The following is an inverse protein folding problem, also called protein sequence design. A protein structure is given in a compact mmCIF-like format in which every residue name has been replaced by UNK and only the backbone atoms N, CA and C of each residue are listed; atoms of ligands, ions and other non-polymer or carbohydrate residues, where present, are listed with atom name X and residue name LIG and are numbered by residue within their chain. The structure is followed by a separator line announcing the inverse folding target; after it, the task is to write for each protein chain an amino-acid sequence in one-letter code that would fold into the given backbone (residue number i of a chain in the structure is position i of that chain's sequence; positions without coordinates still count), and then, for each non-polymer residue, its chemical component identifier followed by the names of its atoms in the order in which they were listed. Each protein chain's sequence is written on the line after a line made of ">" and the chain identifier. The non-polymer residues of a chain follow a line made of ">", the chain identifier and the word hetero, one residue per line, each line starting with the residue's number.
data_IF_887200291730
#
_entry.id   IF_887200291730
#
_cell.length_a   1.000
_cell.length_b   1.000
_cell.length_c   1.000
_cell.angle_alpha   90.00
_cell.angle_beta   90.00
_cell.angle_gamma   90.00
#
_symmetry.space_group_name_H-M   'P 1'
#
loop_
_entity.id
_entity.type
_entity.pdbx_description
1 polymer ?
#
# COMPACT_ATOMS: atom_id res chain seq x y z
N UNK A 1 17.08 12.22 10.52
CA UNK A 1 18.17 11.08 9.65
C UNK A 1 18.41 10.88 11.00
N UNK A 2 18.59 10.45 12.22
CA UNK A 2 19.73 10.03 13.51
C UNK A 2 19.08 8.50 13.15
N UNK A 3 17.69 8.01 13.51
CA UNK A 3 17.36 7.05 13.70
C UNK A 3 17.45 5.71 12.76
N UNK A 4 17.66 5.64 11.73
CA UNK A 4 17.16 4.84 10.96
C UNK A 4 19.01 3.82 10.45
N UNK A 5 19.90 4.63 11.22
CA UNK A 5 21.21 3.85 11.02
C UNK A 5 21.81 2.64 12.14
N UNK A 6 20.70 2.75 13.47
CA UNK A 6 21.14 1.85 14.34
C UNK A 6 20.72 0.17 14.08
N UNK A 7 19.45 0.35 13.15
CA UNK A 7 19.03 -1.11 12.78
C UNK A 7 19.93 -1.67 11.99
N UNK A 8 21.24 -1.47 11.67
CA UNK A 8 21.82 -2.24 10.36
C UNK A 8 22.73 -3.20 11.20
N UNK A 9 23.19 -2.36 12.71
CA UNK A 9 24.31 -2.84 12.96
C UNK A 9 24.28 -4.10 13.47
N UNK A 10 22.61 -4.48 14.46
CA UNK A 10 22.87 -5.61 15.19
C UNK A 10 22.47 -7.24 14.14
N UNK A 11 22.38 -7.73 13.45
CA UNK A 11 22.21 -7.97 12.11
C UNK A 11 23.29 -9.47 11.90
N UNK A 12 24.19 -8.29 11.27
CA UNK A 12 25.56 -9.20 11.29
C UNK A 12 26.67 -9.61 11.71
N UNK A 13 26.43 -9.59 13.02
CA UNK A 13 26.91 -9.77 14.35
C UNK A 13 26.73 -11.55 14.45
N UNK A 14 25.12 -11.97 14.36
CA UNK A 14 25.08 -12.92 15.03
C UNK A 14 25.84 -14.20 14.09
N UNK A 15 25.92 -13.59 12.76
CA UNK A 15 26.17 -14.93 12.14
C UNK A 15 27.62 -15.35 12.10
N UNK A 16 28.83 -14.83 13.17
CA UNK A 16 30.18 -14.80 12.71
C UNK A 16 30.18 -15.70 14.35
N UNK A 17 29.38 -16.00 15.26
CA UNK A 17 29.47 -16.99 16.41
C UNK A 17 29.03 -18.60 16.09
N UNK A 18 28.28 -18.80 15.09
CA UNK A 18 27.52 -20.19 15.19
C UNK A 18 28.81 -21.10 14.29
N UNK A 19 30.45 -21.11 13.82
CA UNK A 19 31.63 -21.46 13.33
C UNK A 19 32.90 -21.34 14.09
N UNK A 20 32.67 -21.72 15.15
CA UNK A 20 34.12 -22.28 15.69
C UNK A 20 33.57 -23.31 16.72
N UNK A 21 34.14 -24.07 16.94
CA UNK A 21 34.60 -25.38 18.01
C UNK A 21 34.05 -26.70 17.74
N UNK A 22 34.37 -27.34 17.01
CA UNK A 22 35.32 -29.19 17.04
C UNK A 22 36.21 -29.29 17.86
N UNK A 23 35.94 -30.16 18.89
CA UNK A 23 36.86 -31.24 19.12
C UNK A 23 36.53 -32.24 20.11
N UNK A 24 36.60 -33.79 19.75
CA UNK A 24 36.19 -34.94 20.70
C UNK A 24 36.34 -35.25 22.05
N UNK A 25 35.38 -35.84 22.86
CA UNK A 25 35.87 -36.88 23.28
C UNK A 25 35.01 -37.51 24.47
N UNK A 26 34.88 -38.64 24.12
CA UNK A 26 33.74 -40.31 24.65
C UNK A 26 34.53 -40.31 25.88
N UNK A 27 33.45 -40.30 26.71
CA UNK A 27 32.93 -41.46 27.46
C UNK A 27 32.94 -41.32 29.01
N UNK A 28 32.13 -42.29 29.33
CA UNK A 28 31.04 -42.30 30.62
C UNK A 28 29.72 -42.23 30.98
N UNK A 29 28.71 -43.37 31.14
CA UNK A 29 27.50 -43.71 31.11
C UNK A 29 27.14 -42.80 32.17
N UNK A 30 25.92 -41.75 32.76
CA UNK A 30 25.26 -41.57 33.10
C UNK A 30 23.50 -41.44 33.12
N UNK A 31 22.94 -42.10 34.07
CA UNK A 31 21.77 -42.44 33.87
C UNK A 31 20.62 -41.00 33.74
N UNK A 32 19.59 -41.50 32.87
CA UNK A 32 18.55 -40.65 32.09
C UNK A 32 17.75 -40.05 33.50
N UNK A 33 17.75 -39.32 33.77
CA UNK A 33 16.89 -38.97 34.57
C UNK A 33 15.87 -38.23 34.32
N UNK A 34 14.54 -38.56 34.30
CA UNK A 34 13.22 -38.59 33.26
C UNK A 34 12.84 -36.77 34.06
N UNK A 35 13.28 -35.82 32.87
CA UNK A 35 13.17 -34.35 32.83
C UNK A 35 11.44 -34.17 33.41
N UNK A 36 10.54 -34.75 33.41
CA UNK A 36 8.80 -34.31 33.45
C UNK A 36 8.37 -34.63 34.44
N UNK A 37 8.75 -35.01 35.96
CA UNK A 37 8.65 -35.61 36.77
C UNK A 37 8.28 -34.11 37.63
N UNK A 38 8.49 -32.84 37.21
CA UNK A 38 8.22 -31.47 37.92
C UNK A 38 7.37 -30.97 37.37
N UNK A 39 6.50 -30.93 36.52
CA UNK A 39 5.45 -30.44 36.23
C UNK A 39 3.98 -30.57 36.80
N UNK A 40 3.52 -29.71 37.27
CA UNK A 40 2.04 -29.67 38.45
C UNK A 40 1.19 -29.33 37.03
N UNK A 41 -0.03 -30.95 37.07
CA UNK A 41 -1.06 -30.29 36.29
C UNK A 41 -1.51 -28.92 36.08
N UNK A 42 -1.37 -28.40 34.95
CA UNK A 42 -1.48 -26.55 34.61
C UNK A 42 -3.24 -26.51 35.40
N UNK A 43 -3.16 -25.23 36.11
CA UNK A 43 -4.54 -24.78 36.57
C UNK A 43 -5.31 -24.29 35.91
N UNK A 44 -6.61 -25.08 35.56
CA UNK A 44 -7.63 -24.63 34.37
C UNK A 44 -7.87 -23.07 34.39
N UNK A 45 -7.32 -22.68 33.42
CA UNK A 45 -7.53 -21.06 33.51
C UNK A 45 -9.47 -20.91 33.05
N UNK A 46 -9.50 -20.18 33.63
CA UNK A 46 -11.25 -19.91 33.37
C UNK A 46 -11.13 -19.64 31.69
N UNK A 47 -11.85 -20.57 31.37
CA UNK A 47 -12.16 -20.41 29.69
C UNK A 47 -13.07 -19.05 29.30
N UNK A 48 -12.56 -17.90 28.84
CA UNK A 48 -12.91 -16.33 28.70
C UNK A 48 -14.29 -16.70 28.03
N UNK A 49 -15.27 -16.57 28.75
CA UNK A 49 -16.43 -16.51 27.84
C UNK A 49 -16.69 -15.42 26.77
N UNK A 50 -16.64 -16.72 25.28
CA UNK A 50 -16.92 -15.76 24.41
C UNK A 50 -18.14 -14.59 24.29
N UNK A 51 -17.64 -13.55 24.01
CA UNK A 51 -18.35 -12.37 23.34
C UNK A 51 -19.20 -12.80 22.32
N UNK A 52 -20.42 -12.78 22.46
CA UNK A 52 -21.17 -13.75 21.58
C UNK A 52 -22.35 -12.89 20.52
N UNK A 53 -21.72 -11.53 20.76
CA UNK A 53 -22.04 -10.14 19.24
C UNK A 53 -21.18 -10.38 18.64
N UNK A 54 -20.05 -10.69 18.36
CA UNK A 54 -18.87 -10.55 17.28
C UNK A 54 -19.37 -11.48 16.05
N UNK A 55 -19.93 -12.55 16.58
CA UNK A 55 -20.55 -13.83 15.63
C UNK A 55 -21.79 -13.25 14.94
N UNK A 56 -22.59 -12.81 15.44
CA UNK A 56 -23.48 -12.16 14.92
C UNK A 56 -23.31 -11.02 14.22
N UNK A 57 -22.77 -9.89 14.39
CA UNK A 57 -22.75 -8.91 13.23
C UNK A 57 -21.47 -9.48 12.73
N UNK A 58 -20.90 -10.25 12.31
CA UNK A 58 -19.63 -11.09 11.53
C UNK A 58 -21.23 -11.74 10.51
N UNK A 59 -21.64 -12.51 11.18
CA UNK A 59 -22.80 -13.24 10.02
C UNK A 59 -23.68 -12.09 9.22
N UNK A 60 -23.99 -10.94 9.91
CA UNK A 60 -24.83 -10.15 8.52
C UNK A 60 -23.98 -9.26 8.19
N UNK A 61 -22.75 -9.01 8.62
CA UNK A 61 -21.72 -8.40 7.44
C UNK A 61 -22.30 -9.39 5.73
N UNK A 62 -21.68 -10.52 6.78
CA UNK A 62 -21.04 -11.67 5.10
C UNK A 62 -22.59 -11.81 4.69
N UNK A 63 -23.43 -11.72 5.25
CA UNK A 63 -24.95 -11.63 4.51
C UNK A 63 -25.41 -11.00 3.88
N UNK A 64 -24.77 -9.40 4.01
CA UNK A 64 -25.02 -8.26 3.31
C UNK A 64 -23.96 -7.87 2.06
N UNK A 65 -22.50 -8.21 2.24
CA UNK A 65 -21.61 -8.59 1.60
C UNK A 65 -22.11 -9.75 -0.01
N UNK A 66 -22.37 -10.33 0.64
CA UNK A 66 -23.13 -11.59 -0.07
C UNK A 66 -24.20 -11.28 -1.53
N UNK A 67 -25.14 -10.33 -0.86
CA UNK A 67 -26.30 -9.30 -1.65
C UNK A 67 -25.35 -8.53 -2.52
N UNK A 68 -24.86 -7.53 -1.91
CA UNK A 68 -23.67 -6.84 -2.60
C UNK A 68 -23.27 -7.71 -3.76
N UNK A 69 -22.50 -8.57 -3.80
CA UNK A 69 -21.70 -9.17 -5.05
C UNK A 69 -22.95 -9.51 -6.23
N UNK A 70 -23.85 -9.31 -5.29
CA UNK A 70 -24.87 -10.35 -6.55
C UNK A 70 -25.74 -8.85 -7.34
N UNK A 71 -25.91 -7.96 -7.04
CA UNK A 71 -25.91 -6.58 -7.94
C UNK A 71 -25.04 -6.81 -9.05
N UNK A 72 -25.62 -6.19 -9.97
CA UNK A 72 -25.44 -5.46 -11.32
C UNK A 72 -25.57 -4.07 -11.36
N UNK A 73 -24.51 -3.44 -10.94
CA UNK A 73 -24.52 -1.82 -10.97
C UNK A 73 -24.21 -1.47 -12.37
N UNK A 74 -25.52 -0.40 -13.20
CA UNK A 74 -24.58 0.00 -14.59
C UNK A 74 -23.98 1.15 -14.54
N UNK A 75 -22.71 1.13 -14.31
CA UNK A 75 -22.33 2.29 -14.80
C UNK A 75 -23.09 2.91 -16.03
N UNK A 76 -23.98 3.72 -16.08
CA UNK A 76 -24.01 4.25 -17.23
C UNK A 76 -24.46 6.04 -17.03
N UNK A 77 -24.05 7.10 -17.72
CA UNK A 77 -23.73 8.34 -17.78
C UNK A 77 -24.69 9.28 -17.62
N UNK A 78 -25.82 9.15 -17.54
CA UNK A 78 -26.82 9.84 -17.38
C UNK A 78 -28.04 9.43 -16.74
N UNK A 79 -28.29 10.18 -15.46
CA UNK A 79 -29.45 10.60 -14.65
C UNK A 79 -28.83 9.97 -13.08
N UNK A 80 -28.43 10.84 -12.43
CA UNK A 80 -28.29 10.77 -10.86
C UNK A 80 -27.52 9.37 -10.56
N UNK A 81 -26.15 9.21 -10.30
CA UNK A 81 -25.47 7.94 -9.58
C UNK A 81 -25.34 7.52 -8.63
N UNK A 82 -25.74 6.38 -8.29
CA UNK A 82 -24.97 5.67 -6.84
C UNK A 82 -24.05 4.99 -7.26
N UNK A 83 -23.20 5.29 -6.92
CA UNK A 83 -21.84 4.13 -6.78
C UNK A 83 -21.46 3.30 -6.21
N UNK A 84 -21.01 1.91 -6.30
CA UNK A 84 -20.79 1.03 -5.80
C UNK A 84 -20.69 1.40 -4.18
N UNK A 85 -19.69 2.14 -3.82
CA UNK A 85 -19.72 2.54 -2.91
C UNK A 85 -21.14 3.01 -1.52
N UNK A 86 -22.36 4.11 -2.58
CA UNK A 86 -23.44 4.25 -2.39
C UNK A 86 -24.15 3.05 -2.22
N UNK A 87 -24.15 2.56 -2.74
CA UNK A 87 -24.90 1.28 -3.01
C UNK A 87 -24.45 0.07 -1.20
N UNK A 88 -23.16 0.04 -1.44
CA UNK A 88 -22.69 -0.39 -0.10
C UNK A 88 -23.14 0.33 1.13
N UNK A 89 -23.02 1.32 0.94
CA UNK A 89 -23.31 2.43 2.37
C UNK A 89 -24.85 1.97 3.27
N UNK A 90 -25.60 2.35 1.82
CA UNK A 90 -27.10 2.04 2.01
C UNK A 90 -27.13 0.79 2.64
N UNK A 91 -26.20 -0.12 2.15
CA UNK A 91 -26.73 -1.37 2.60
C UNK A 91 -25.96 -2.04 3.87
N UNK A 92 -25.33 -1.03 4.43
CA UNK A 92 -24.40 -1.22 6.18
C UNK A 92 -25.32 -0.62 6.67
N UNK A 93 -26.56 -0.04 6.25
CA UNK A 93 -27.02 1.30 7.18
C UNK A 93 -27.72 0.33 8.26
N UNK A 94 -27.60 0.93 9.64
CA UNK A 94 -28.02 0.27 10.96
C UNK A 94 -27.85 -0.59 10.93
N UNK A 95 -26.62 -1.52 10.66
CA UNK A 95 -25.47 -2.20 11.49
C UNK A 95 -24.38 -1.68 12.46
N UNK A 96 -24.30 -1.95 12.91
CA UNK A 96 -23.50 -1.13 14.57
C UNK A 96 -22.37 -2.62 14.55
N UNK A 97 -21.29 -2.08 14.22
CA UNK A 97 -19.84 -2.92 14.04
C UNK A 97 -18.62 -2.09 14.58
N UNK A 98 -17.93 -2.84 14.89
CA UNK A 98 -16.62 -1.68 15.34
C UNK A 98 -15.28 -2.37 14.42
N UNK A 99 -13.47 -1.71 14.94
CA UNK A 99 -12.79 -2.35 13.82
C UNK A 99 -12.63 -3.69 13.81
N UNK A 100 -12.68 -4.29 14.83
CA UNK A 100 -12.50 -5.84 15.28
C UNK A 100 -13.90 -6.71 14.72
N UNK A 101 -14.41 -5.95 14.09
CA UNK A 101 -15.63 -6.76 13.38
C UNK A 101 -15.41 -7.06 12.06
N UNK A 102 -14.78 -5.76 11.33
CA UNK A 102 -14.16 -5.13 10.29
C UNK A 102 -12.84 -6.58 9.91
N UNK A 103 -11.83 -6.39 10.47
CA UNK A 103 -10.91 -7.32 11.11
C UNK A 103 -11.06 -8.72 10.64
N UNK A 104 -11.86 -9.12 11.59
CA UNK A 104 -12.56 -10.58 11.66
C UNK A 104 -13.11 -11.13 9.94
N UNK A 105 -14.22 -9.96 9.68
CA UNK A 105 -14.70 -9.88 8.27
C UNK A 105 -13.91 -9.93 6.73
N UNK A 106 -12.60 -8.98 7.20
CA UNK A 106 -11.56 -9.13 6.45
C UNK A 106 -11.28 -10.92 6.25
N UNK A 107 -10.81 -11.19 7.09
CA UNK A 107 -10.31 -12.79 7.06
C UNK A 107 -11.65 -13.77 6.70
N UNK A 108 -12.89 -13.15 6.69
CA UNK A 108 -13.81 -14.56 6.74
C UNK A 108 -14.44 -13.49 5.01
N UNK A 109 -13.59 -13.05 4.27
CA UNK A 109 -13.70 -12.73 2.79
C UNK A 109 -13.01 -14.22 1.89
N UNK A 110 -12.13 -14.96 2.67
CA UNK A 110 -11.99 -16.46 1.99
C UNK A 110 -13.07 -16.98 1.43
N UNK A 111 -14.23 -16.78 2.19
CA UNK A 111 -15.73 -17.64 1.75
C UNK A 111 -16.10 -17.42 0.33
N UNK A 112 -15.78 -16.30 -0.42
CA UNK A 112 -16.34 -15.30 -1.44
C UNK A 112 -15.42 -15.19 -2.85
N UNK A 113 -14.41 -15.95 -2.99
CA UNK A 113 -12.98 -15.89 -3.14
C UNK A 113 -13.32 -16.38 -5.01
N UNK A 114 -14.32 -17.39 -5.28
CA UNK A 114 -14.93 -17.62 -6.11
C UNK A 114 -16.06 -17.25 -7.09
N UNK A 115 -15.95 -15.98 -6.43
CA UNK A 115 -17.49 -15.25 -7.00
C UNK A 115 -16.91 -13.74 -8.03
N UNK A 116 -17.16 -13.77 -8.76
CA UNK A 116 -17.10 -12.63 -9.74
C UNK A 116 -16.92 -11.56 -9.24
N UNK A 117 -16.17 -10.49 -9.73
CA UNK A 117 -15.68 -8.81 -9.50
C UNK A 117 -15.19 -9.13 -7.71
N UNK A 118 -14.79 -10.18 -7.23
CA UNK A 118 -14.63 -10.06 -5.57
C UNK A 118 -13.91 -9.27 -5.23
N UNK A 119 -12.66 -9.42 -5.96
CA UNK A 119 -11.63 -8.72 -5.76
C UNK A 119 -11.51 -7.10 -5.78
N UNK A 120 -12.31 -6.40 -6.81
CA UNK A 120 -12.78 -5.06 -6.67
C UNK A 120 -14.19 -4.87 -5.38
N UNK A 121 -15.16 -5.53 -5.36
CA UNK A 121 -16.26 -5.25 -4.92
C UNK A 121 -15.77 -5.44 -2.87
N UNK A 122 -14.84 -6.59 -2.85
CA UNK A 122 -14.77 -6.67 -1.51
C UNK A 122 -13.60 -5.81 -0.96
N UNK A 123 -12.56 -4.96 -2.04
CA UNK A 123 -12.03 -3.47 -1.54
C UNK A 123 -12.95 -2.19 -1.37
N UNK A 124 -14.06 -2.23 -2.30
CA UNK A 124 -14.85 -1.24 -2.33
C UNK A 124 -15.71 -0.98 -1.05
N UNK A 125 -16.07 -2.34 -0.96
CA UNK A 125 -17.09 -2.84 0.43
C UNK A 125 -16.03 -2.59 1.86
N UNK A 126 -14.62 -3.14 1.84
CA UNK A 126 -14.49 -2.83 3.16
C UNK A 126 -13.84 -1.03 3.40
N UNK A 127 -13.39 -0.38 1.84
CA UNK A 127 -13.03 0.91 2.37
C UNK A 127 -14.61 1.59 2.74
N UNK A 128 -16.38 0.84 2.28
CA UNK A 128 -17.33 2.00 3.05
C UNK A 128 -17.76 1.42 4.43
N UNK A 129 -16.82 -0.08 4.76
CA UNK A 129 -16.68 -0.05 6.32
C UNK A 129 -16.30 0.52 7.44
N UNK A 130 -14.95 0.94 6.18
CA UNK A 130 -13.89 1.55 7.18
C UNK A 130 -14.41 3.34 7.65
N UNK A 131 -14.91 3.35 6.45
CA UNK A 131 -15.23 5.04 6.30
C UNK A 131 -16.29 5.46 6.94
N UNK A 132 -17.38 4.69 6.93
CA UNK A 132 -18.60 4.93 7.66
C UNK A 132 -18.53 4.48 9.18
N UNK A 133 -17.37 3.63 9.56
CA UNK A 133 -17.16 2.95 11.13
C UNK A 133 -16.82 3.84 11.65
N UNK A 134 -17.03 4.03 13.44
CA UNK A 134 -16.86 4.92 14.47
C UNK A 134 -15.15 4.95 14.58
N UNK A 135 -14.65 3.81 14.54
CA UNK A 135 -13.14 3.76 15.01
C UNK A 135 -12.19 4.27 13.98
N UNK A 136 -11.24 4.41 14.32
CA UNK A 136 -10.37 5.54 13.62
C UNK A 136 -8.90 4.60 13.32
N UNK A 137 -8.74 3.08 13.80
CA UNK A 137 -7.98 2.43 13.24
C UNK A 137 -8.23 1.11 12.86
N UNK A 138 -7.90 0.60 11.95
CA UNK A 138 -8.29 -0.49 11.16
C UNK A 138 -7.64 -1.24 10.70
N UNK A 139 -7.47 -2.76 11.11
CA UNK A 139 -6.76 -4.08 10.95
C UNK A 139 -7.22 -5.05 9.30
N UNK A 140 -6.71 -4.91 7.81
CA UNK A 140 -7.20 -5.91 7.23
C UNK A 140 -6.46 -6.43 7.09
N UNK A 141 -6.49 -7.88 6.80
CA UNK A 141 -5.99 -9.22 6.54
C UNK A 141 -5.95 -9.18 5.03
N UNK A 142 -5.30 -9.30 4.20
CA UNK A 142 -5.36 -9.97 2.81
C UNK A 142 -4.25 -10.67 2.02
N UNK A 143 -3.34 -11.37 3.00
CA UNK A 143 -2.45 -11.95 3.08
C UNK A 143 -3.12 -13.65 2.21
N UNK A 144 -4.26 -13.88 2.81
CA UNK A 144 -4.83 -15.36 2.64
C UNK A 144 -6.27 -15.11 1.31
N UNK A 145 -5.94 -13.81 0.85
CA UNK A 145 -6.89 -13.49 -0.22
C UNK A 145 -6.15 -13.51 -1.61
N UNK A 146 -6.78 -13.49 -2.72
CA UNK A 146 -6.35 -12.56 -4.15
C UNK A 146 -6.05 -11.01 -3.62
N UNK A 147 -5.47 -10.85 -4.34
CA UNK A 147 -4.83 -9.60 -4.96
C UNK A 147 -6.45 -8.38 -4.57
N UNK A 148 -7.10 -7.75 -3.66
CA UNK A 148 -7.96 -7.22 -3.37
C UNK A 148 -7.76 -5.83 -3.96
N UNK A 149 -8.42 -5.07 -4.58
CA UNK A 149 -8.15 -3.92 -5.20
C UNK A 149 -9.14 -2.90 -4.80
N UNK A 150 -8.58 -1.58 -4.84
CA UNK A 150 -9.52 -0.39 -4.49
C UNK A 150 -9.90 -0.41 -2.48
N UNK A 151 -8.53 -0.84 -2.00
CA UNK A 151 -8.73 -0.79 -0.13
C UNK A 151 -8.20 0.44 0.04
N UNK A 152 -9.36 1.30 0.64
CA UNK A 152 -9.20 2.92 0.81
C UNK A 152 -9.58 3.97 0.25
N UNK A 153 -10.39 3.57 -0.27
CA UNK A 153 -11.43 4.55 -1.72
C UNK A 153 -11.47 5.83 -0.91
N UNK A 154 -10.72 7.09 -0.93
CA UNK A 154 -11.70 8.28 -0.33
C UNK A 154 -11.45 8.21 1.12
N UNK A 155 -10.76 7.43 1.64
CA UNK A 155 -10.53 7.09 3.07
C UNK A 155 -9.54 8.69 3.86
N UNK A 156 -10.19 8.60 5.33
CA UNK A 156 -9.77 9.59 6.05
C UNK A 156 -9.51 9.12 7.58
N UNK A 157 -9.41 7.59 7.46
CA UNK A 157 -9.10 6.92 8.99
C UNK A 157 -7.70 6.14 8.69
N UNK A 158 -7.42 5.59 9.38
CA UNK A 158 -6.04 4.80 9.83
C UNK A 158 -5.91 3.03 9.57
N UNK A 159 -5.38 2.64 8.02
CA UNK A 159 -5.66 1.17 8.22
C UNK A 159 -4.56 0.93 7.94
N UNK A 160 -4.47 -0.66 8.08
CA UNK A 160 -3.18 -1.28 8.13
C UNK A 160 -3.46 -2.42 7.59
N UNK A 161 -2.89 -3.00 6.34
CA UNK A 161 -3.25 -3.98 5.27
C UNK A 161 -2.29 -5.05 5.70
N UNK A 162 -2.32 -6.26 6.26
CA UNK A 162 -1.38 -7.13 6.62
C UNK A 162 -1.78 -7.78 5.43
N UNK A 163 -1.26 -8.07 4.28
CA UNK A 163 -0.83 -8.35 3.13
C UNK A 163 -0.84 -7.67 1.96
N UNK A 164 -1.06 -8.25 0.57
CA UNK A 164 -0.80 -7.60 -0.23
C UNK A 164 -2.36 -6.77 -0.74
N UNK A 165 -1.94 -5.42 -1.61
CA UNK A 165 -2.99 -4.77 -2.26
C UNK A 165 -2.90 -5.18 -3.98
N UNK A 166 -4.42 -4.82 -3.88
CA UNK A 166 -4.56 -5.23 -5.97
C UNK A 166 -4.27 -3.30 -6.25
N UNK A 167 -5.11 -3.25 -7.24
CA UNK A 167 -4.89 -2.25 -8.06
C UNK A 167 -5.63 -1.08 -7.66
N UNK A 168 -5.27 0.49 -7.68
CA UNK A 168 -5.82 1.34 -6.98
C UNK A 168 -6.18 1.87 -5.46
N UNK A 169 -5.22 1.24 -5.15
CA UNK A 169 -4.76 1.72 -3.49
C UNK A 169 -5.04 2.93 -3.22
N UNK A 170 -5.53 3.13 -1.79
CA UNK A 170 -6.13 4.68 -1.74
C UNK A 170 -5.85 5.44 -2.91
N UNK A 171 -7.42 4.92 -3.69
CA UNK A 171 -8.07 6.04 -4.66
C UNK A 171 -8.60 7.24 -4.25
N UNK A 172 -8.08 8.42 -4.54
CA UNK A 172 -8.76 9.35 -4.29
C UNK A 172 -9.26 9.73 -2.67
N UNK A 173 -8.05 9.77 -1.62
CA UNK A 173 -7.44 9.92 0.09
C UNK A 173 -7.09 11.20 -0.12
N UNK A 174 -8.35 11.78 1.08
CA UNK A 174 -8.20 13.41 1.63
C UNK A 174 -7.95 13.54 3.11
N UNK A 175 -7.45 12.68 3.35
CA UNK A 175 -6.87 12.62 4.65
C UNK A 175 -6.94 11.88 5.84
N UNK A 176 -5.99 10.40 6.07
CA UNK A 176 -5.68 9.48 6.83
C UNK A 176 -4.44 8.96 6.77
N UNK A 177 -4.04 7.87 7.19
CA UNK A 177 -3.11 7.36 7.06
C UNK A 177 -2.93 5.27 6.40
N UNK A 178 -2.32 5.04 5.38
CA UNK A 178 -2.56 3.56 4.90
C UNK A 178 -1.11 3.16 4.97
N UNK A 179 -1.03 1.89 5.58
CA UNK A 179 0.40 1.24 5.61
C UNK A 179 0.00 -0.52 4.98
N UNK A 180 0.62 -0.21 4.08
CA UNK A 180 0.47 -1.97 2.96
C UNK A 180 1.65 -2.53 3.45
N UNK A 181 1.98 -3.74 4.39
CA UNK A 181 3.00 -4.93 4.29
C UNK A 181 2.59 -5.71 3.76
N UNK A 182 2.88 -5.33 2.30
CA UNK A 182 3.10 -6.10 1.07
C UNK A 182 3.20 -5.55 0.15
N UNK A 183 3.37 -6.01 -1.36
CA UNK A 183 3.22 -5.71 -2.44
C UNK A 183 2.29 -4.96 -2.79
N UNK A 184 1.60 -3.91 -3.54
CA UNK A 184 0.88 -3.44 -4.65
C UNK A 184 0.68 -3.49 -5.55
N UNK A 185 -0.36 -3.81 -6.51
CA UNK A 185 -0.45 -3.64 -8.44
C UNK A 185 -0.28 -2.14 -8.62
N UNK A 186 -0.90 -2.00 -9.34
CA UNK A 186 -0.93 -0.37 -10.39
C UNK A 186 -1.71 0.52 -9.88
N UNK A 187 -1.64 2.00 -10.20
CA UNK A 187 -2.39 3.15 -9.66
C UNK A 187 -2.68 3.45 -8.14
N UNK A 188 -1.96 2.36 -7.08
CA UNK A 188 -1.38 3.53 -5.67
C UNK A 188 -1.30 4.73 -5.89
N UNK A 189 -2.01 5.67 -4.69
CA UNK A 189 -2.61 6.65 -4.70
C UNK A 189 -3.14 7.69 -5.69
N UNK A 190 -3.62 6.94 -6.78
CA UNK A 190 -4.12 7.34 -7.66
C UNK A 190 -5.49 8.96 -7.34
N UNK A 191 -5.34 10.01 -8.18
CA UNK A 191 -5.90 11.13 -7.67
C UNK A 191 -5.82 11.40 -5.61
N UNK A 192 -4.51 11.24 -5.07
CA UNK A 192 -4.17 11.30 -4.01
C UNK A 192 -4.66 12.64 -4.03
N UNK A 193 -5.37 13.23 -2.74
CA UNK A 193 -4.91 15.22 -2.27
C UNK A 193 -4.93 14.96 -0.83
N UNK A 194 -4.68 14.07 0.05
CA UNK A 194 -4.10 14.47 0.97
C UNK A 194 -4.25 12.70 1.72
N UNK A 195 -3.41 13.14 3.18
CA UNK A 195 -2.82 11.73 3.88
C UNK A 195 -1.82 11.25 3.55
N UNK A 196 -1.05 9.72 4.62
CA UNK A 196 -0.21 9.28 3.84
C UNK A 196 -0.26 7.72 3.80
N UNK A 197 0.06 7.46 2.19
CA UNK A 197 0.45 6.50 1.66
C UNK A 197 1.50 5.71 1.92
N UNK A 198 1.83 4.41 2.40
CA UNK A 198 3.16 4.03 3.10
C UNK A 198 2.87 2.49 2.67
N UNK A 199 3.73 2.09 2.13
CA UNK A 199 4.22 0.86 0.72
C UNK A 199 5.32 0.24 1.52
N UNK A 200 5.36 -1.12 2.28
CA UNK A 200 6.70 -1.90 2.54
C UNK A 200 6.82 -2.46 1.78
N UNK A 201 6.36 -3.16 0.72
CA UNK A 201 7.22 -3.95 -0.45
C UNK A 201 6.95 -3.26 -1.87
N UNK A 202 7.19 -4.44 -2.83
CA UNK A 202 6.94 -3.76 -3.93
C UNK A 202 5.92 -2.81 -4.66
N UNK A 203 5.55 -2.22 -5.42
CA UNK A 203 5.13 -1.94 -6.69
C UNK A 203 4.84 -2.20 -8.01
N UNK A 204 4.12 -1.47 -9.10
CA UNK A 204 4.33 -2.03 -10.21
C UNK A 204 4.28 -0.78 -11.30
N UNK A 205 3.29 -0.10 -11.24
CA UNK A 205 3.49 1.16 -12.20
C UNK A 205 2.44 1.98 -12.17
N UNK A 206 2.46 3.68 -12.86
CA UNK A 206 1.37 4.53 -12.06
C UNK A 206 1.06 4.99 -10.57
N UNK A 207 2.24 4.54 -9.73
CA UNK A 207 1.97 5.53 -8.47
C UNK A 207 1.76 6.67 -8.20
N UNK A 208 0.95 7.50 -7.55
CA UNK A 208 0.39 8.93 -7.61
C UNK A 208 0.19 9.76 -8.95
N UNK A 209 -0.75 8.53 -9.35
CA UNK A 209 -1.25 9.14 -11.01
C UNK A 209 -2.01 10.37 -10.37
N UNK A 210 -2.38 11.65 -11.15
CA UNK A 210 -3.37 12.41 -10.87
C UNK A 210 -2.92 13.10 -9.67
N UNK A 211 -2.14 12.82 -8.83
CA UNK A 211 -1.71 13.01 -7.35
C UNK A 211 -2.11 14.70 -6.99
N UNK A 212 -2.47 15.60 -6.58
CA UNK A 212 -2.61 17.17 -6.04
C UNK A 212 -2.63 17.06 -4.39
N UNK A 213 -1.95 16.66 -3.82
CA UNK A 213 -1.53 16.33 -2.44
C UNK A 213 -1.51 15.38 -1.77
N UNK A 214 -0.89 15.44 -0.26
CA UNK A 214 -0.50 13.85 0.48
C UNK A 214 0.30 13.41 0.44
N UNK A 215 1.20 12.43 0.67
CA UNK A 215 2.47 11.69 0.91
C UNK A 215 2.55 10.05 0.64
N UNK A 216 3.18 9.38 -0.47
CA UNK A 216 3.62 8.31 -1.03
C UNK A 216 4.89 7.89 -0.45
N UNK A 217 4.64 7.26 0.10
CA UNK A 217 6.42 6.62 0.55
C UNK A 217 6.21 5.29 -0.04
N UNK A 218 7.53 4.54 -0.39
CA UNK A 218 7.25 3.76 -1.17
C UNK A 218 8.78 3.01 -0.64
N UNK A 219 9.21 1.64 0.48
CA UNK A 219 10.23 1.06 0.58
C UNK A 219 10.72 -0.11 -0.70
N UNK A 220 9.78 -0.66 -1.09
CA UNK A 220 10.26 -1.46 -2.27
C UNK A 220 10.69 -0.95 -3.50
N UNK A 221 10.60 -1.58 -4.56
CA UNK A 221 10.94 -1.65 -5.79
C UNK A 221 9.46 -1.48 -7.04
N UNK A 222 9.87 -0.36 -7.76
CA UNK A 222 9.00 -0.32 -9.04
C UNK A 222 8.99 -1.29 -9.66
N UNK A 223 7.99 -2.75 -10.00
CA UNK A 223 8.70 -3.56 -10.48
C UNK A 223 7.22 -3.93 -11.55
N UNK A 224 7.59 -3.77 -12.83
CA UNK A 224 7.25 -3.45 -14.25
C UNK A 224 7.61 -4.66 -15.34
N UNK A 225 6.97 -5.43 -15.55
CA UNK A 225 7.51 -7.36 -16.61
C UNK A 225 6.61 -6.25 -17.96
N UNK A 226 6.11 -5.51 -18.12
CA UNK A 226 5.21 -4.81 -19.18
C UNK A 226 5.96 -3.77 -20.05
N UNK A 227 7.47 -3.46 -19.26
CA UNK A 227 8.08 -1.90 -19.75
C UNK A 227 7.83 -0.80 -19.82
N UNK A 228 6.92 -0.66 -19.14
CA UNK A 228 6.29 0.72 -18.99
C UNK A 228 5.93 0.88 -17.60
N UNK A 229 6.63 1.48 -16.63
CA UNK A 229 6.95 1.59 -15.42
C UNK A 229 6.04 3.56 -15.20
N UNK A 230 5.64 3.94 -14.39
CA UNK A 230 5.48 5.56 -14.12
C UNK A 230 5.61 5.98 -12.51
N UNK A 231 5.42 7.19 -12.62
CA UNK A 231 5.42 7.83 -11.23
C UNK A 231 5.06 9.08 -11.27
N UNK A 232 3.97 9.69 -10.50
CA UNK A 232 3.42 11.00 -10.30
C UNK A 232 2.93 11.21 -12.09
N UNK A 233 3.02 10.41 -12.75
CA UNK A 233 2.56 10.62 -14.31
C UNK A 233 1.27 12.19 -13.54
N UNK A 234 0.95 13.01 -14.48
CA UNK A 234 0.57 13.97 -14.05
C UNK A 234 0.06 14.54 -13.18
N UNK A 235 0.85 14.07 -12.19
CA UNK A 235 0.77 14.68 -10.71
C UNK A 235 1.05 16.39 -10.81
N UNK A 236 0.66 17.06 -9.93
CA UNK A 236 0.03 18.51 -10.01
C UNK A 236 0.38 18.86 -8.21
N UNK A 237 0.62 18.36 -7.07
CA UNK A 237 0.86 18.39 -6.23
C UNK A 237 1.15 17.53 -5.13
N UNK A 238 1.46 17.78 -3.97
CA UNK A 238 2.12 16.80 -2.78
C UNK A 238 3.33 16.38 -2.80
N UNK A 239 3.95 14.71 -2.57
CA UNK A 239 5.01 14.28 -2.31
C UNK A 239 5.51 13.07 -2.54
N UNK A 240 6.07 12.63 -3.35
CA UNK A 240 6.52 10.54 -3.95
C UNK A 240 7.89 10.46 -3.43
N UNK A 241 7.99 9.87 -2.17
CA UNK A 241 9.69 9.23 -1.87
C UNK A 241 9.37 7.64 -2.07
N UNK A 242 10.59 7.14 -3.15
CA UNK A 242 10.90 6.14 -3.44
C UNK A 242 12.46 5.69 -2.70
N UNK A 243 12.11 4.36 -1.92
CA UNK A 243 13.63 4.11 -1.60
C UNK A 243 14.01 2.78 -2.50
N UNK A 244 13.59 2.31 -3.09
CA UNK A 244 13.75 1.49 -4.38
C UNK A 244 14.25 2.05 -5.69
N UNK A 245 14.17 0.95 -6.63
CA UNK A 245 14.63 1.12 -7.98
C UNK A 245 13.27 1.88 -8.60
N UNK A 246 13.22 2.92 -9.91
CA UNK A 246 12.52 2.58 -10.74
C UNK A 246 12.81 2.54 -12.28
N UNK A 247 11.56 1.85 -12.99
CA UNK A 247 12.61 1.40 -14.04
C UNK A 247 12.08 2.70 -15.36
N UNK A 248 11.39 3.30 -15.55
CA UNK A 248 10.79 4.36 -16.29
C UNK A 248 9.63 5.31 -16.12
N UNK A 249 10.02 6.62 -16.35
CA UNK A 249 8.98 7.52 -17.20
C UNK A 249 8.77 8.30 -15.43
N UNK A 250 9.90 8.48 -14.42
CA UNK A 250 9.26 9.72 -13.76
C UNK A 250 9.24 10.61 -13.50
N UNK A 251 7.79 11.60 -13.12
CA UNK A 251 7.08 12.53 -13.51
C UNK A 251 7.12 12.49 -14.68
N UNK A 252 6.45 12.36 -15.45
CA UNK A 252 5.52 12.47 -17.03
C UNK A 252 4.61 13.22 -16.75
N UNK A 253 4.21 14.01 -17.75
CA UNK A 253 3.23 15.52 -17.64
C UNK A 253 3.04 16.02 -16.22
N UNK A 254 3.99 16.09 -15.40
CA UNK A 254 4.45 16.05 -13.78
C UNK A 254 4.07 18.08 -14.18
N UNK A 255 3.20 18.56 -13.69
CA UNK A 255 2.49 20.04 -13.21
C UNK A 255 3.24 20.76 -12.06
N UNK A 256 3.48 19.96 -10.87
CA UNK A 256 3.71 19.98 -9.47
C UNK A 256 4.07 18.85 -8.44
N UNK A 257 4.22 19.57 -7.54
CA UNK A 257 5.05 18.48 -6.31
C UNK A 257 6.40 18.04 -6.29
N UNK A 258 6.28 17.03 -5.41
CA UNK A 258 8.01 16.93 -5.65
C UNK A 258 8.04 15.38 -5.52
N UNK A 259 8.84 14.68 -6.33
CA UNK A 259 9.41 13.25 -6.33
C UNK A 259 10.76 12.86 -6.36
N UNK A 260 10.92 12.34 -5.30
CA UNK A 260 12.02 11.68 -4.41
C UNK A 260 12.46 10.06 -4.52
N UNK A 261 13.61 9.99 -5.80
CA UNK A 261 14.37 8.75 -6.18
C UNK A 261 15.46 8.17 -5.35
N UNK A 262 15.20 7.58 -4.26
CA UNK A 262 16.59 7.37 -3.77
C UNK A 262 17.45 5.94 -3.92
N UNK A 263 16.75 5.37 -4.71
CA UNK A 263 17.74 3.95 -5.53
C UNK A 263 17.84 4.15 -6.95
N UNK A 264 17.78 3.76 -8.02
CA UNK A 264 18.16 4.40 -9.29
C UNK A 264 17.17 4.41 -10.08
N UNK A 265 17.08 5.23 -10.50
CA UNK A 265 15.82 5.53 -11.85
C UNK A 265 16.23 5.19 -12.93
N UNK A 266 15.45 4.74 -14.42
CA UNK A 266 15.82 4.40 -15.51
C UNK A 266 15.58 5.55 -16.56
N UNK A 267 14.96 5.58 -17.60
CA UNK A 267 14.84 6.18 -18.81
C UNK A 267 13.58 7.33 -18.80
N UNK A 268 13.44 7.75 -19.61
CA UNK A 268 12.65 8.98 -19.78
C UNK A 268 11.76 10.00 -18.86
N UNK A 269 12.95 10.47 -17.69
CA UNK A 269 12.55 11.07 -16.25
C UNK A 269 12.49 12.43 -17.11
N UNK A 270 11.38 12.95 -16.62
CA UNK A 270 10.73 14.27 -16.59
C UNK A 270 10.26 14.34 -18.13
N UNK A 271 9.70 13.10 -18.48
CA UNK A 271 8.58 13.66 -19.62
C UNK A 271 8.17 14.11 -19.83
N UNK A 272 7.85 15.83 -20.76
CA UNK A 272 6.79 16.64 -21.35
C UNK A 272 6.10 16.90 -19.63
N UNK A 273 7.34 16.89 -18.45
CA UNK A 273 7.34 17.88 -17.39
C UNK A 273 6.99 19.24 -17.72
N UNK A 274 5.61 19.75 -16.89
CA UNK A 274 5.06 21.57 -17.06
C UNK A 274 5.36 22.16 -15.75
N UNK A 275 5.66 21.32 -14.50
CA UNK A 275 6.08 21.75 -13.33
C UNK A 275 6.86 20.54 -12.18
N UNK A 276 6.90 21.01 -10.95
CA UNK A 276 7.68 20.37 -10.04
C UNK A 276 9.02 20.34 -9.86
N UNK A 277 9.38 19.28 -8.74
CA UNK A 277 10.53 19.20 -8.88
C UNK A 277 10.98 17.59 -8.28
N UNK A 278 11.94 17.20 -9.27
CA UNK A 278 12.60 15.60 -9.21
C UNK A 278 13.99 15.31 -8.47
N UNK A 279 13.77 14.97 -7.42
CA UNK A 279 15.05 14.49 -6.67
C UNK A 279 15.55 13.23 -6.89
N UNK A 280 17.07 13.15 -7.77
CA UNK A 280 17.62 11.50 -7.77
C UNK A 280 18.34 11.64 -7.12
N UNK A 281 18.46 10.88 -5.77
CA UNK A 281 19.73 10.12 -5.42
C UNK A 281 20.45 9.11 -5.61
N UNK A 282 20.37 8.68 -6.19
CA UNK A 282 21.05 6.69 -6.65
C UNK A 282 21.52 7.75 -8.13
N UNK A 283 21.57 6.58 -9.14
CA UNK A 283 22.13 6.91 -10.60
C UNK A 283 20.89 6.92 -11.52
N UNK A 284 20.64 7.57 -12.72
CA UNK A 284 19.80 7.42 -13.72
C UNK A 284 20.25 6.87 -15.07
N UNK A 285 19.24 6.59 -15.93
CA UNK A 285 19.83 5.98 -17.42
C UNK A 285 19.40 7.14 -18.32
N UNK A 286 18.70 8.00 -18.43
CA UNK A 286 18.14 9.01 -19.30
C UNK A 286 17.09 10.30 -18.54
N UNK A 287 17.47 11.42 -19.43
CA UNK A 287 16.10 12.18 -18.75
C UNK A 287 15.54 12.21 -20.10
N UNK A 288 14.22 12.61 -20.48
CA UNK A 288 13.59 12.46 -21.27
C UNK A 288 14.03 13.56 -22.51
N UNK A 289 14.11 13.04 -23.65
CA UNK A 289 14.75 13.81 -24.74
C UNK A 289 14.15 14.97 -25.32
N UNK A 290 14.94 16.19 -25.84
CA UNK A 290 14.12 17.22 -26.22
C UNK A 290 13.06 17.21 -27.31
N UNK A 291 12.44 17.21 -27.48
CA UNK A 291 11.71 17.27 -28.99
C UNK A 291 11.25 18.48 -28.76
N UNK A 292 12.08 19.77 -29.65
CA UNK A 292 11.38 21.05 -29.83
C UNK A 292 9.92 21.00 -30.76
N UNK A 293 9.20 21.32 -29.90
CA UNK A 293 7.38 21.94 -30.57
C UNK A 293 7.13 23.28 -29.90
N UNK A 294 7.39 24.21 -30.89
CA UNK A 294 7.04 25.96 -30.38
C UNK A 294 5.32 25.74 -29.68
N UNK A 295 4.30 24.72 -29.84
CA UNK A 295 3.45 25.22 -29.38
C UNK A 295 3.19 24.40 -28.17
N UNK A 296 3.96 23.51 -27.38
CA UNK A 296 4.36 22.87 -26.19
C UNK A 296 5.37 23.27 -25.24
N UNK A 297 6.27 23.73 -25.65
CA UNK A 297 7.51 24.41 -25.04
C UNK A 297 7.07 25.62 -24.31
N UNK A 298 6.38 25.78 -24.42
CA UNK A 298 5.80 27.07 -23.28
C UNK A 298 5.11 26.46 -22.34
N UNK A 299 4.73 25.33 -22.20
CA UNK A 299 4.30 24.86 -20.91
C UNK A 299 4.93 24.35 -19.98
N UNK A 300 6.50 23.92 -20.64
CA UNK A 300 7.62 22.96 -20.10
C UNK A 300 8.33 23.64 -19.14
N UNK A 301 7.75 23.91 -17.80
CA UNK A 301 8.66 24.21 -16.32
C UNK A 301 9.12 22.89 -15.49
N UNK A 302 9.93 23.30 -14.43
CA UNK A 302 10.24 22.21 -13.60
C UNK A 302 11.48 21.57 -13.44
N UNK A 303 11.93 21.56 -12.22
CA UNK A 303 13.56 21.01 -11.72
C UNK A 303 13.61 19.24 -11.61
N UNK A 304 15.06 19.35 -12.22
CA UNK A 304 15.71 17.77 -11.64
C UNK A 304 17.28 18.38 -11.55
N UNK A 305 17.03 17.28 -10.41
CA UNK A 305 18.14 17.19 -9.11
C UNK A 305 18.90 15.89 -9.30
N UNK A 306 20.11 15.79 -9.35
CA UNK A 306 20.77 14.45 -9.56
C UNK A 306 22.61 14.91 -8.14
N UNK A 307 21.86 14.02 -6.95
CA UNK A 307 22.85 14.37 -5.94
C UNK A 307 22.72 15.31 -5.05
N UNK A 308 21.87 15.75 -5.12
CA UNK A 308 21.81 17.67 -4.72
C UNK A 308 22.10 18.49 -6.10
N UNK A 309 22.93 18.25 -6.56
CA UNK A 309 23.05 19.11 -8.25
C UNK A 309 21.95 19.29 -8.53
N UNK A 310 21.46 20.73 -9.19
CA UNK A 310 20.60 21.31 -10.37
C UNK A 310 21.14 20.71 -12.01
N UNK A 311 20.39 19.48 -12.23
CA UNK A 311 20.84 19.07 -13.95
C UNK A 311 20.18 19.78 -14.97
N UNK A 312 18.47 19.66 -15.05
CA UNK A 312 17.93 20.44 -15.68
C UNK A 312 16.92 21.47 -15.20
N UNK A 313 16.85 22.57 -15.68
CA UNK A 313 16.03 23.70 -15.41
C UNK A 313 15.07 24.22 -16.75
N UNK A 314 13.76 24.11 -16.04
CA UNK A 314 13.04 24.36 -17.62
C UNK A 314 12.06 25.74 -17.26
N UNK A 315 12.33 26.12 -16.32
CA UNK A 315 11.66 27.38 -15.35
C UNK A 315 12.13 28.54 -16.52
N UNK A 316 13.31 28.57 -17.29
CA UNK A 316 13.80 29.78 -17.42
C UNK A 316 13.64 29.43 -19.40
N UNK A 317 12.82 28.81 -19.92
CA UNK A 317 12.38 28.91 -21.16
C UNK A 317 11.57 29.31 -21.85
#
# INVERSE_FOLDING_TARGET
>A
EADIKTYHYTIFNMRKLAMSNGQCAVSHALRANDPFGKYKPETQQPVRKLKVQGDETLRELKKVFKRFLRKKIKETQERGFFTEQDVAKEMIRGIFYTAEDVEKFSLALAEFQDKKDFAEKAGRFLSVLINEGKDSDYIVHTRHLEHISYIGIKNTKNITIEGHSGYAAAYGMSGGRIIVNGDVELDAGEFLSGGELILNGNATSRIGYHMSGGKIVLHGNIENSSGYSSVGDVMVGGEVMIFGNVNYSVGSSMKGGKITIYGNAGENIGKMMEGGEIHLEGDYKSLAGHYPNPYIDKYRAGLIFHKGKLILDRTTL
#
